data_IF_658624634990
#
_entry.id   IF_658624634990
#
_cell.length_a   1.000
_cell.length_b   1.000
_cell.length_c   1.000
_cell.angle_alpha   90.00
_cell.angle_beta   90.00
_cell.angle_gamma   90.00
#
_symmetry.space_group_name_H-M   'P 1'
#
loop_
_entity.id
_entity.type
_entity.pdbx_description
1 polymer ?
#
# COMPACT_ATOMS: atom_id res chain seq x y z
N UNK A 1 11.94 -28.39 12.54
CA UNK A 1 12.58 -27.39 13.00
C UNK A 1 12.68 -25.89 12.45
N UNK A 2 11.91 -25.44 11.66
CA UNK A 2 11.53 -24.79 10.97
C UNK A 2 10.98 -23.55 12.55
N UNK A 3 11.98 -23.51 13.32
CA UNK A 3 11.48 -21.75 13.98
C UNK A 3 12.16 -20.43 12.88
N UNK A 4 10.91 -20.21 12.85
CA UNK A 4 11.42 -18.41 12.17
C UNK A 4 12.52 -18.30 12.79
N UNK A 5 13.30 -17.96 11.73
CA UNK A 5 14.28 -16.87 12.61
C UNK A 5 14.01 -15.52 13.40
N UNK A 6 14.74 -15.50 14.37
CA UNK A 6 14.57 -14.18 15.20
C UNK A 6 14.96 -13.06 13.81
N UNK A 7 15.76 -12.75 13.13
CA UNK A 7 16.14 -12.00 11.49
C UNK A 7 14.56 -12.38 10.56
N UNK A 8 13.92 -13.53 10.31
CA UNK A 8 13.16 -13.32 9.90
C UNK A 8 11.59 -12.52 10.60
N UNK A 9 11.75 -12.50 11.46
CA UNK A 9 10.87 -12.35 12.23
C UNK A 9 10.77 -10.59 12.15
N UNK A 10 12.00 -10.17 12.73
CA UNK A 10 12.42 -8.75 12.35
C UNK A 10 12.47 -8.04 10.99
N UNK A 11 12.50 -9.12 9.85
CA UNK A 11 12.61 -8.48 8.95
C UNK A 11 10.92 -8.43 8.09
N UNK A 12 10.27 -9.05 8.44
CA UNK A 12 8.61 -9.15 8.44
C UNK A 12 8.49 -7.95 9.28
N UNK A 13 8.84 -7.53 10.35
CA UNK A 13 8.26 -6.59 10.85
C UNK A 13 8.52 -5.41 10.47
N UNK A 14 9.83 -4.93 9.93
CA UNK A 14 10.14 -3.80 8.80
C UNK A 14 9.35 -3.87 7.62
N UNK A 15 9.43 -4.67 7.56
CA UNK A 15 8.39 -4.52 5.89
C UNK A 15 6.85 -4.24 5.83
N UNK A 16 6.65 -4.66 7.61
CA UNK A 16 5.03 -3.78 7.73
C UNK A 16 5.01 -2.60 8.18
N UNK A 17 6.05 -2.28 8.90
CA UNK A 17 6.09 -1.07 9.33
C UNK A 17 6.43 0.06 8.16
N UNK A 18 7.19 -0.26 6.84
CA UNK A 18 7.80 -0.24 5.47
C UNK A 18 6.08 0.31 4.75
N UNK A 19 5.63 -0.79 4.77
CA UNK A 19 4.16 -0.98 4.00
C UNK A 19 2.92 0.29 4.26
N UNK A 20 3.59 -0.09 5.66
CA UNK A 20 2.24 1.00 6.20
C UNK A 20 2.29 2.33 6.14
N UNK A 21 4.11 2.60 6.00
CA UNK A 21 4.46 4.40 5.87
C UNK A 21 3.97 4.22 4.28
N UNK A 22 4.42 3.42 3.44
CA UNK A 22 4.01 3.64 2.06
C UNK A 22 2.84 4.44 1.66
N UNK A 23 1.61 3.47 2.75
CA UNK A 23 -0.28 3.26 2.56
C UNK A 23 -0.17 4.36 2.99
N UNK A 24 0.51 5.06 4.16
CA UNK A 24 0.22 6.58 4.58
C UNK A 24 0.31 7.81 3.85
N UNK A 25 1.49 7.78 2.78
CA UNK A 25 1.74 8.67 1.86
C UNK A 25 0.39 8.43 0.77
N UNK A 26 0.19 7.27 0.27
CA UNK A 26 -0.90 7.16 -0.68
C UNK A 26 -2.59 8.03 -0.14
N UNK A 27 -2.45 7.77 1.06
CA UNK A 27 -3.51 8.22 1.77
C UNK A 27 -3.76 10.07 1.46
N UNK A 28 -2.20 10.06 2.19
CA UNK A 28 -1.71 11.97 2.08
C UNK A 28 -1.68 12.17 0.49
N UNK A 29 -1.95 11.84 -0.51
CA UNK A 29 -1.79 11.60 -1.91
C UNK A 29 -3.21 11.95 -2.16
N UNK A 30 -4.05 10.73 -1.96
CA UNK A 30 -5.54 11.12 -2.16
C UNK A 30 -6.00 12.10 -1.71
N UNK A 31 -5.80 12.33 -0.46
CA UNK A 31 -6.32 13.53 0.26
C UNK A 31 -6.13 14.81 -0.33
N UNK A 32 -5.07 14.99 -0.81
CA UNK A 32 -4.38 16.17 -1.22
C UNK A 32 -5.45 16.11 -2.88
N UNK A 33 -5.37 14.99 -3.43
CA UNK A 33 -6.38 15.19 -5.10
C UNK A 33 -7.58 15.81 -4.67
N UNK A 34 -8.12 14.63 -3.48
CA UNK A 34 -9.75 15.37 -2.88
C UNK A 34 -9.91 16.65 -2.95
N UNK A 35 -9.39 17.52 -2.07
CA UNK A 35 -9.06 18.63 -1.35
C UNK A 35 -8.84 19.45 -2.58
N UNK A 36 -8.28 19.08 -3.66
CA UNK A 36 -8.14 19.95 -4.92
C UNK A 36 -9.07 20.25 -5.76
N UNK A 37 -9.77 18.87 -6.11
CA UNK A 37 -11.12 18.84 -6.87
C UNK A 37 -12.20 19.24 -5.79
N UNK A 38 -11.71 19.47 -4.61
CA UNK A 38 -13.18 20.08 -3.55
C UNK A 38 -13.14 21.23 -3.82
N UNK A 39 -12.01 21.91 -4.20
CA UNK A 39 -11.68 23.60 -4.30
C UNK A 39 -12.46 24.23 -5.48
N UNK A 40 -12.30 23.52 -6.34
CA UNK A 40 -13.28 23.74 -8.32
C UNK A 40 -14.50 23.51 -8.24
N UNK A 41 -14.67 24.10 -8.93
CA UNK A 41 -16.50 24.91 -10.07
C UNK A 41 -16.64 23.60 -10.82
N UNK A 42 -17.97 23.02 -11.00
CA UNK A 42 -18.13 21.68 -11.02
C UNK A 42 -17.86 21.81 -12.44
N UNK A 43 -17.60 23.04 -13.77
CA UNK A 43 -17.21 22.72 -14.86
C UNK A 43 -15.24 22.73 -15.28
N UNK A 44 -14.73 23.37 -13.74
CA UNK A 44 -13.31 22.40 -13.73
C UNK A 44 -12.86 21.37 -13.54
N UNK A 45 -14.16 21.04 -12.62
CA UNK A 45 -13.89 19.62 -12.42
C UNK A 45 -14.07 18.48 -13.61
N UNK A 46 -14.76 18.93 -14.22
CA UNK A 46 -15.11 18.01 -15.55
C UNK A 46 -13.52 18.49 -16.57
N UNK A 47 -13.16 19.37 -16.24
CA UNK A 47 -11.77 19.47 -16.88
C UNK A 47 -10.58 18.82 -16.32
N UNK A 48 -10.45 19.01 -14.86
CA UNK A 48 -9.14 17.96 -14.26
C UNK A 48 -9.08 17.16 -13.72
N UNK A 49 -10.20 15.98 -13.96
CA UNK A 49 -10.38 14.64 -13.04
C UNK A 49 -9.89 14.24 -13.95
N UNK A 50 -9.99 14.18 -15.61
CA UNK A 50 -8.74 13.29 -16.09
C UNK A 50 -7.38 13.15 -16.13
N UNK A 51 -7.03 14.34 -15.62
CA UNK A 51 -5.74 14.77 -15.23
C UNK A 51 -4.97 13.88 -13.57
N UNK A 52 -6.50 14.08 -12.92
CA UNK A 52 -5.82 13.90 -11.26
C UNK A 52 -6.14 12.28 -11.50
N UNK A 53 -7.16 11.36 -12.27
CA UNK A 53 -7.01 9.94 -12.02
C UNK A 53 -5.73 9.75 -13.02
N UNK A 54 -5.01 10.24 -13.70
CA UNK A 54 -3.95 9.56 -14.58
C UNK A 54 -3.16 9.72 -13.83
N UNK A 55 -2.98 10.80 -12.61
CA UNK A 55 -1.58 11.07 -11.39
C UNK A 55 -1.94 10.15 -10.58
N UNK A 56 -3.30 9.70 -10.02
CA UNK A 56 -3.75 8.53 -8.99
C UNK A 56 -3.27 6.91 -9.42
N UNK A 57 -3.19 6.84 -10.90
CA UNK A 57 -2.97 5.52 -11.21
C UNK A 57 -1.66 4.88 -10.80
N UNK A 58 0.06 5.20 -10.68
CA UNK A 58 0.93 5.21 -10.28
C UNK A 58 1.00 4.51 -8.97
N UNK A 59 0.21 5.51 -8.09
CA UNK A 59 0.27 5.51 -6.62
C UNK A 59 -0.45 4.17 -6.62
N UNK A 60 -1.93 4.32 -6.96
CA UNK A 60 -2.92 2.90 -6.48
C UNK A 60 -1.75 1.46 -6.92
N UNK A 61 -1.51 1.85 -8.07
CA UNK A 61 -0.71 0.55 -8.54
C UNK A 61 0.43 -0.01 -7.61
N UNK A 62 1.29 0.94 -7.00
CA UNK A 62 2.24 1.04 -5.69
C UNK A 62 1.82 0.21 -4.29
N UNK A 63 0.72 0.99 -4.52
CA UNK A 63 0.16 0.60 -2.78
C UNK A 63 -0.41 -0.70 -2.81
N UNK A 64 -1.06 -1.18 -4.01
CA UNK A 64 -1.76 -2.77 -4.36
C UNK A 64 -0.43 -3.18 -4.32
N UNK A 65 0.50 -3.25 -4.75
CA UNK A 65 1.68 -4.14 -4.82
C UNK A 65 2.53 -4.60 -3.89
N UNK A 66 2.71 -3.33 -2.97
CA UNK A 66 2.99 -3.54 -1.62
C UNK A 66 2.17 -4.49 -0.73
N UNK A 67 1.16 -4.07 -0.91
CA UNK A 67 -0.03 -4.61 0.09
C UNK A 67 0.05 -6.47 -0.17
N UNK A 68 -0.06 -6.30 -1.65
CA UNK A 68 -0.18 -8.07 -2.24
C UNK A 68 1.25 -8.80 -1.82
N UNK A 69 2.31 -7.98 -1.91
CA UNK A 69 3.93 -8.62 -1.42
C UNK A 69 3.90 -8.89 0.21
N UNK A 70 3.39 -8.11 0.81
CA UNK A 70 3.24 -7.92 2.77
C UNK A 70 2.48 -9.19 2.52
N UNK A 71 1.16 -9.41 1.98
CA UNK A 71 0.32 -10.33 2.15
C UNK A 71 0.90 -11.91 1.81
N UNK A 72 1.52 -11.68 1.02
CA UNK A 72 2.18 -13.01 0.71
C UNK A 72 3.30 -13.20 1.34
N UNK A 73 3.83 -12.46 1.95
CA UNK A 73 5.22 -13.38 2.76
C UNK A 73 4.62 -12.96 4.20
N UNK A 74 3.38 -12.75 4.48
CA UNK A 74 2.54 -13.02 5.47
C UNK A 74 2.09 -14.62 5.97
N UNK A 75 1.45 -15.01 4.45
CA UNK A 75 1.25 -16.54 4.10
C UNK A 75 2.63 -17.04 4.28
N UNK A 76 3.20 -17.27 3.52
CA UNK A 76 4.61 -18.04 3.40
C UNK A 76 5.19 -18.13 4.84
N UNK A 77 4.94 -17.36 5.78
CA UNK A 77 5.33 -17.58 7.13
C UNK A 77 4.00 -17.91 8.16
N UNK A 78 2.82 -18.02 7.83
CA UNK A 78 2.12 -19.05 8.59
C UNK A 78 1.83 -20.10 7.80
N UNK A 79 1.93 -20.53 6.71
CA UNK A 79 2.08 -21.90 5.95
C UNK A 79 3.51 -22.84 6.95
N UNK A 80 4.37 -21.98 6.69
CA UNK A 80 5.61 -21.98 7.32
C UNK A 80 5.36 -23.14 8.43
N UNK A 81 4.75 -22.50 9.18
CA UNK A 81 4.66 -23.01 10.91
C UNK A 81 3.71 -24.28 10.81
N UNK A 82 3.00 -24.28 9.87
CA UNK A 82 1.75 -25.65 9.61
C UNK A 82 2.54 -26.71 9.17
N UNK A 83 3.24 -26.63 8.27
CA UNK A 83 4.01 -28.27 7.82
C UNK A 83 4.83 -28.63 9.24
N UNK A 84 5.13 -27.84 9.91
CA UNK A 84 5.95 -29.15 11.31
C UNK A 84 4.91 -28.97 12.89
N UNK A 85 3.32 -28.86 12.34
CA UNK A 85 3.18 -29.67 13.50
C UNK A 85 2.18 -30.82 13.06
#
# INVERSE_FOLDING_TARGET
>A
MGQISHQDSFDFAQDVRTTCHRLNNFLTILQCQHDYLGGLSSSEIESELAGVLRDLVPPIESATSDVLALSKKCRDILESQKYES
#
